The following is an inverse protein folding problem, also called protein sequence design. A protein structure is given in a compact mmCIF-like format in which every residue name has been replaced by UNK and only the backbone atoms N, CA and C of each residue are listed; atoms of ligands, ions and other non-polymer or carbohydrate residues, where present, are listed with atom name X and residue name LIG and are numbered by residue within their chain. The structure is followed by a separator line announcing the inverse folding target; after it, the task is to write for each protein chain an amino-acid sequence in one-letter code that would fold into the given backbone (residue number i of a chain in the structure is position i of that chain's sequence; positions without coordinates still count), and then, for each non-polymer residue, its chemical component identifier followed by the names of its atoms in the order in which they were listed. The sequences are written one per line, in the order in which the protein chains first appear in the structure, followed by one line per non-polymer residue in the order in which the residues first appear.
data_IF_756070600451
#
_entry.id   IF_756070600451
#
_cell.length_a   1.000
_cell.length_b   1.000
_cell.length_c   1.000
_cell.angle_alpha   90.00
_cell.angle_beta   90.00
_cell.angle_gamma   90.00
#
_symmetry.space_group_name_H-M   'P 1'
#
loop_
_entity.id
_entity.type
_entity.pdbx_description
1 polymer ?
#
# COMPACT_ATOMS: atom_id res chain seq x y z
N UNK A 1 -5.40 -5.84 23.65
CA UNK A 1 -4.48 -4.83 22.85
C UNK A 1 -5.95 -4.14 22.19
N UNK A 2 -6.23 -3.00 22.18
CA UNK A 2 -7.10 -2.18 21.40
C UNK A 2 -7.18 -2.33 20.46
N UNK A 3 -7.55 -2.15 18.98
CA UNK A 3 -7.37 -1.43 17.28
C UNK A 3 -6.84 -0.50 17.56
N UNK A 4 -6.85 0.43 18.59
CA UNK A 4 -6.35 1.79 17.98
C UNK A 4 -4.93 1.98 18.36
N UNK A 5 -4.36 0.92 19.52
CA UNK A 5 -3.13 1.07 19.67
C UNK A 5 -2.17 0.29 18.93
N UNK A 6 -2.90 -0.50 18.19
CA UNK A 6 -2.07 -1.59 16.93
C UNK A 6 -2.05 -0.57 15.88
N UNK A 7 -2.99 -0.02 15.11
CA UNK A 7 -3.07 1.25 14.00
C UNK A 7 -2.03 2.52 14.80
N UNK A 8 -1.73 2.65 15.96
CA UNK A 8 -0.79 3.65 16.60
C UNK A 8 0.52 3.12 15.83
N UNK A 9 0.65 1.83 16.06
CA UNK A 9 2.21 0.92 16.36
C UNK A 9 2.35 1.09 14.66
N UNK A 10 1.27 0.64 13.27
CA UNK A 10 1.67 0.61 12.33
C UNK A 10 1.37 2.02 11.60
N UNK A 11 1.18 3.14 12.20
CA UNK A 11 1.41 4.50 11.72
C UNK A 11 2.61 4.89 11.84
N UNK A 12 3.88 4.20 12.96
CA UNK A 12 5.26 4.51 12.82
C UNK A 12 6.18 4.26 11.47
N UNK A 13 5.47 3.56 10.88
CA UNK A 13 6.26 2.88 9.69
C UNK A 13 6.34 4.13 8.55
N UNK A 14 5.31 4.76 8.26
CA UNK A 14 4.80 6.13 7.32
C UNK A 14 5.58 6.97 7.86
N UNK A 15 5.54 7.34 9.34
CA UNK A 15 6.24 8.58 9.68
C UNK A 15 7.45 8.23 9.91
N UNK A 16 8.07 6.77 9.91
CA UNK A 16 10.09 6.90 9.43
C UNK A 16 10.07 6.94 7.99
N UNK A 17 9.24 6.78 7.25
CA UNK A 17 8.89 7.12 5.62
C UNK A 17 9.40 8.83 5.76
N UNK A 18 8.85 9.66 5.96
CA UNK A 18 8.40 10.94 5.70
C UNK A 18 9.98 11.60 6.44
N UNK A 19 10.37 10.95 7.70
CA UNK A 19 11.65 11.62 7.96
C UNK A 19 13.18 11.19 7.03
N UNK A 20 12.68 10.23 6.40
CA UNK A 20 13.70 9.52 5.19
C UNK A 20 13.49 10.55 3.75
N UNK A 21 12.27 10.40 3.66
CA UNK A 21 11.99 11.67 2.39
C UNK A 21 12.61 13.10 2.61
N UNK A 22 12.22 13.48 4.21
CA UNK A 22 13.01 14.90 4.45
C UNK A 22 14.40 14.97 4.58
N UNK A 23 15.18 13.93 4.91
CA UNK A 23 16.48 13.61 4.66
C UNK A 23 17.06 13.83 3.10
N UNK A 24 16.67 13.15 2.50
CA UNK A 24 16.81 13.18 0.71
C UNK A 24 16.48 14.67 0.29
N UNK A 25 15.78 15.31 0.74
CA UNK A 25 14.79 16.84 0.52
C UNK A 25 16.00 17.61 0.58
N UNK A 26 16.17 17.59 2.26
CA UNK A 26 17.52 18.60 2.58
C UNK A 26 18.82 18.10 2.26
N UNK A 27 19.32 16.81 1.77
CA UNK A 27 20.66 16.60 0.76
C UNK A 27 20.35 16.98 -0.55
N UNK A 28 19.24 16.94 -1.56
CA UNK A 28 19.25 17.67 -2.66
C UNK A 28 19.56 19.29 -2.34
N UNK A 29 18.99 20.08 -1.44
CA UNK A 29 18.80 21.11 -1.38
C UNK A 29 20.23 22.12 -0.78
N UNK A 30 20.96 20.94 -0.11
CA UNK A 30 22.07 21.65 -0.20
C UNK A 30 23.06 21.44 -0.94
N UNK A 31 23.09 20.22 -2.10
CA UNK A 31 24.18 19.87 -2.86
C UNK A 31 23.90 20.41 -4.43
N UNK A 32 22.51 20.07 -4.51
CA UNK A 32 22.08 20.66 -5.79
C UNK A 32 22.11 19.03 -6.89
N UNK A 33 22.06 18.23 -6.40
CA UNK A 33 23.14 16.56 -7.57
C UNK A 33 21.22 16.24 -7.63
N UNK A 34 21.60 16.16 -8.80
CA UNK A 34 20.26 15.96 -9.88
C UNK A 34 20.06 14.40 -9.38
N UNK A 35 20.84 13.57 -9.42
CA UNK A 35 20.88 12.43 -9.12
C UNK A 35 20.13 12.23 -7.75
N UNK A 36 20.02 13.14 -6.19
CA UNK A 36 19.52 12.99 -5.00
C UNK A 36 18.07 13.20 -5.41
N UNK A 37 17.84 14.82 -6.40
CA UNK A 37 16.54 15.02 -6.56
C UNK A 37 15.55 13.12 -7.31
N UNK A 38 16.14 12.70 -8.13
CA UNK A 38 15.30 11.27 -8.78
C UNK A 38 15.26 10.11 -7.00
N UNK A 39 16.04 10.53 -6.34
CA UNK A 39 15.86 9.33 -5.07
C UNK A 39 14.65 9.73 -4.46
N UNK A 40 14.81 10.96 -4.19
CA UNK A 40 13.59 11.98 -3.11
C UNK A 40 12.07 11.92 -4.26
N UNK A 41 11.90 11.99 -5.23
CA UNK A 41 10.97 11.80 -6.14
C UNK A 41 10.19 10.19 -6.39
N UNK A 42 11.64 9.56 -6.62
CA UNK A 42 11.16 7.84 -6.15
C UNK A 42 10.67 6.98 -5.23
N UNK A 43 11.04 8.30 -3.79
CA UNK A 43 10.61 7.80 -2.39
C UNK A 43 9.33 8.20 -2.28
N UNK A 44 8.69 9.28 -2.91
CA UNK A 44 7.48 10.51 -2.60
C UNK A 44 6.53 8.94 -3.49
N UNK A 45 7.10 8.51 -4.96
CA UNK A 45 6.08 7.91 -5.56
C UNK A 45 5.63 6.67 -4.76
N UNK A 46 6.47 6.13 -4.06
CA UNK A 46 6.65 4.99 -3.69
C UNK A 46 5.85 5.23 -2.28
N UNK A 47 5.59 6.16 -1.81
CA UNK A 47 5.31 6.45 -0.17
C UNK A 47 4.17 5.74 0.27
N UNK A 48 2.70 5.57 -0.82
CA UNK A 48 1.67 5.22 -0.09
C UNK A 48 1.51 3.44 -0.50
N UNK A 49 2.50 2.94 -0.90
CA UNK A 49 3.05 1.41 -1.09
C UNK A 49 3.83 0.81 0.84
N UNK A 50 4.87 2.08 1.46
CA UNK A 50 5.25 1.89 2.29
C UNK A 50 4.04 2.20 3.37
N UNK A 51 3.23 3.15 3.41
CA UNK A 51 2.23 3.20 4.36
C UNK A 51 1.42 2.19 4.20
N UNK A 52 0.59 1.74 2.81
CA UNK A 52 -0.44 0.69 3.00
C UNK A 52 0.52 -0.48 3.82
N UNK A 53 1.74 -0.83 3.50
CA UNK A 53 2.66 -2.34 4.40
C UNK A 53 3.02 -1.39 6.26
N UNK A 54 3.06 -0.68 6.44
CA UNK A 54 2.99 -0.27 7.26
C UNK A 54 1.86 -0.36 8.56
N UNK A 55 0.81 0.05 7.85
CA UNK A 55 -0.20 -0.20 8.65
C UNK A 55 -0.76 -1.74 8.45
N UNK A 56 -0.61 -2.34 7.48
CA UNK A 56 -0.99 -3.86 7.82
C UNK A 56 -0.48 -4.65 8.63
N UNK A 57 0.99 -4.23 8.74
CA UNK A 57 1.71 -5.16 9.90
C UNK A 57 1.19 -3.69 11.25
N UNK A 58 0.89 -3.18 11.23
CA UNK A 58 0.47 -2.28 12.79
C UNK A 58 -0.94 -3.43 13.09
N UNK A 59 -1.78 -3.42 11.85
CA UNK A 59 -3.24 -3.98 12.30
C UNK A 59 -3.18 -5.49 12.54
N UNK A 60 -2.07 -6.34 12.12
CA UNK A 60 -2.36 -8.10 11.90
C UNK A 60 -1.64 -7.87 13.38
N UNK A 61 -2.65 -9.09 14.21
CA UNK A 61 -2.40 -9.48 15.35
C UNK A 61 -0.91 -9.72 16.05
N UNK A 62 -0.25 -10.56 14.90
CA UNK A 62 1.32 -11.09 14.88
C UNK A 62 1.88 -10.16 14.53
N UNK A 63 1.66 -9.29 14.45
CA UNK A 63 3.21 -8.45 13.00
C UNK A 63 3.70 -8.98 12.04
N UNK A 64 3.15 -10.19 11.81
CA UNK A 64 3.79 -10.97 10.50
C UNK A 64 4.15 -10.08 9.46
N UNK A 65 5.44 -10.34 8.98
CA UNK A 65 5.85 -9.99 7.34
C UNK A 65 4.75 -10.28 6.30
N UNK A 66 3.74 -11.68 6.15
CA UNK A 66 2.90 -11.79 5.55
C UNK A 66 1.87 -10.34 5.45
N UNK A 67 1.57 -10.01 6.67
CA UNK A 67 0.34 -9.16 6.30
C UNK A 67 0.98 -7.90 5.79
N UNK A 68 2.20 -7.19 5.61
CA UNK A 68 3.09 -6.57 4.96
C UNK A 68 2.98 -6.68 3.18
N UNK A 69 3.09 -8.23 3.02
CA UNK A 69 3.31 -8.83 1.43
C UNK A 69 1.34 -8.28 0.88
N UNK A 70 0.80 -8.57 1.79
CA UNK A 70 -0.47 -8.72 1.20
C UNK A 70 -0.87 -7.28 1.26
N UNK A 71 -0.54 -6.16 2.01
CA UNK A 71 -0.75 -4.81 1.96
C UNK A 71 0.53 -4.05 0.89
N UNK A 72 0.97 -4.35 0.29
CA UNK A 72 2.05 -4.47 -0.87
C UNK A 72 1.54 -4.69 -2.20
N UNK A 73 0.89 -5.89 -1.98
CA UNK A 73 -0.11 -6.60 -3.09
C UNK A 73 -0.77 -5.73 -3.44
N UNK A 74 -1.55 -5.73 -2.30
CA UNK A 74 -3.50 -5.21 -2.09
C UNK A 74 -2.84 -3.72 -3.27
N UNK A 75 -2.30 -2.85 -2.39
CA UNK A 75 -2.32 -1.33 -2.90
C UNK A 75 -1.40 -1.41 -4.57
N UNK A 76 -1.25 -2.48 -4.80
CA UNK A 76 -0.26 -2.48 -6.30
C UNK A 76 -1.46 -2.87 -7.18
N UNK A 77 -2.31 -3.41 -6.21
CA UNK A 77 -3.32 -4.21 -7.56
C UNK A 77 -4.39 -2.75 -7.27
N UNK A 78 -5.08 -2.33 -6.22
CA UNK A 78 -5.45 -0.88 -6.50
C UNK A 78 -5.09 0.22 -7.28
N UNK A 79 -3.54 0.64 -7.39
CA UNK A 79 -2.97 1.17 -8.38
C UNK A 79 -3.06 0.95 -9.29
N UNK A 80 -3.18 -0.37 -9.98
CA UNK A 80 -2.93 -0.75 -11.22
C UNK A 80 -4.57 -0.58 -11.71
N UNK A 81 -5.71 -0.73 -10.75
CA UNK A 81 -6.76 -0.51 -11.53
C UNK A 81 -7.20 0.73 -11.69
N UNK A 82 -6.78 1.82 -10.82
CA UNK A 82 -7.45 3.11 -11.11
C UNK A 82 -6.50 3.61 -12.15
N UNK A 83 -5.37 2.95 -12.46
CA UNK A 83 -4.65 3.66 -13.59
C UNK A 83 -5.52 2.92 -14.63
N UNK A 84 -5.69 1.51 -15.05
CA UNK A 84 -6.62 1.18 -15.83
C UNK A 84 -8.41 1.22 -16.11
N UNK A 85 -8.93 2.16 -15.29
CA UNK A 85 -9.75 2.90 -14.98
C UNK A 85 -10.05 4.05 -15.19
N UNK A 86 -9.08 5.12 -14.83
CA UNK A 86 -8.65 6.27 -14.91
C UNK A 86 -7.73 6.40 -16.68
N UNK A 87 -7.99 5.43 -17.84
CA UNK A 87 -7.67 5.99 -18.83
C UNK A 87 -8.09 7.63 -19.34
N UNK A 88 -6.78 8.67 -19.42
CA UNK A 88 -7.11 9.71 -19.27
C UNK A 88 -8.40 9.92 -20.90
N UNK A 89 -9.21 11.19 -20.37
CA UNK A 89 -10.51 11.60 -21.23
C UNK A 89 -9.70 11.12 -22.97
N UNK A 90 -8.43 11.70 -22.63
CA UNK A 90 -7.87 11.82 -23.88
C UNK A 90 -6.74 10.91 -24.35
N UNK A 91 -6.57 9.92 -23.99
CA UNK A 91 -5.79 8.56 -24.77
C UNK A 91 -4.22 8.99 -24.49
N UNK A 92 -3.50 9.71 -23.65
CA UNK A 92 -2.04 10.02 -23.65
C UNK A 92 -1.46 9.58 -22.14
N UNK A 93 -1.49 8.17 -21.89
CA UNK A 93 -0.25 8.06 -20.31
C UNK A 93 0.65 8.81 -20.11
N UNK A 94 0.63 10.07 -19.18
CA UNK A 94 1.00 10.80 -18.69
C UNK A 94 1.39 10.40 -17.33
N UNK A 95 2.58 9.73 -17.03
CA UNK A 95 2.74 9.43 -15.75
C UNK A 95 2.66 10.21 -14.32
N UNK A 96 2.73 11.68 -15.01
CA UNK A 96 2.92 12.92 -14.46
C UNK A 96 1.29 13.55 -14.20
N UNK A 97 0.71 12.94 -14.35
CA UNK A 97 -0.96 13.55 -14.22
C UNK A 97 -1.39 12.40 -13.04
N UNK A 98 -1.44 11.10 -12.72
CA UNK A 98 -1.23 10.46 -11.86
C UNK A 98 -0.75 11.34 -10.76
N UNK A 99 -1.41 13.06 -10.43
CA UNK A 99 -0.76 13.56 -9.54
C UNK A 99 -0.85 12.81 -8.31
N UNK A 100 0.33 13.43 -7.61
CA UNK A 100 0.89 13.73 -6.21
C UNK A 100 -0.54 14.22 -5.00
N UNK A 101 -1.43 13.58 -5.47
CA UNK A 101 -2.85 13.53 -4.85
C UNK A 101 -3.43 12.27 -4.62
N UNK A 102 -2.98 11.07 -4.90
CA UNK A 102 -3.60 10.04 -4.06
C UNK A 102 -2.91 9.55 -2.95
N UNK A 103 -2.54 10.53 -2.30
CA UNK A 103 -1.39 11.19 -1.53
C UNK A 103 -0.45 10.43 -0.03
N UNK A 104 -1.44 9.39 0.15
CA UNK A 104 -1.20 8.51 1.93
C UNK A 104 -2.50 8.14 2.28
N UNK A 105 -3.30 8.76 1.74
CA UNK A 105 -5.13 7.75 2.24
C UNK A 105 -5.02 6.93 1.13
N UNK A 106 -4.34 6.43 -0.01
CA UNK A 106 -4.00 5.41 -0.76
C UNK A 106 -3.84 3.93 0.25
N UNK A 107 -3.01 4.58 0.54
CA UNK A 107 -1.63 3.56 1.54
C UNK A 107 -2.59 2.97 2.98
N UNK A 108 -3.61 4.22 3.35
CA UNK A 108 -3.71 3.71 4.85
C UNK A 108 -5.66 2.91 4.75
N UNK A 109 -6.27 3.26 3.74
CA UNK A 109 -7.39 2.10 3.72
C UNK A 109 -7.32 0.83 3.02
N UNK A 110 -5.93 0.97 2.00
CA UNK A 110 -5.67 -0.86 2.00
C UNK A 110 -4.59 -1.29 2.78
N UNK A 111 -4.20 -0.60 3.19
CA UNK A 111 -3.33 -1.09 4.91
C UNK A 111 -4.05 -1.54 5.79
N UNK A 112 -5.08 -0.76 6.05
CA UNK A 112 -6.39 -1.21 6.62
C UNK A 112 -7.01 -2.95 6.45
N UNK A 113 -7.27 -2.56 4.60
CA UNK A 113 -8.13 -3.55 4.72
C UNK A 113 -7.03 -4.89 4.43
N UNK A 114 -5.85 -4.71 4.36
CA UNK A 114 -5.05 -5.80 4.11
C UNK A 114 -5.16 -6.41 5.24
N UNK A 115 -4.63 -5.67 6.41
CA UNK A 115 -4.50 -6.01 7.84
C UNK A 115 -5.53 -6.82 8.75
N UNK A 116 -6.85 -6.14 8.09
CA UNK A 116 -8.09 -7.10 8.57
C UNK A 116 -9.05 -8.14 7.56
N UNK A 117 -7.96 -8.49 6.36
CA UNK A 117 -8.09 -9.48 6.14
C UNK A 117 -7.56 -10.35 6.51
N UNK A 118 -5.95 -10.17 6.61
CA UNK A 118 -4.73 -11.07 7.41
C UNK A 118 -5.58 -11.70 8.47
N UNK A 119 -5.80 -10.59 9.28
CA UNK A 119 -6.56 -11.37 10.32
C UNK A 119 -7.96 -12.25 10.75
N UNK A 120 -8.42 -12.00 9.94
CA UNK A 120 -9.53 -13.13 9.11
C UNK A 120 -9.29 -14.35 8.51
N UNK A 121 -8.28 -14.59 7.82
CA UNK A 121 -7.71 -15.52 6.91
C UNK A 121 -6.33 -15.90 7.23
N UNK A 122 -5.44 -15.32 7.88
CA UNK A 122 -4.26 -16.19 7.66
C UNK A 122 -4.62 -17.86 8.18
N UNK A 123 -5.05 -18.53 8.97
CA UNK A 123 -5.30 -19.89 9.49
C UNK A 123 -6.79 -20.13 8.45
N UNK A 124 -6.97 -19.96 7.33
CA UNK A 124 -7.79 -20.73 6.51
C UNK A 124 -7.16 -21.67 5.85
N UNK A 125 -8.36 -22.68 6.35
CA UNK A 125 -7.74 -24.60 5.57
C UNK A 125 -8.82 -24.67 4.08
N UNK A 126 -8.26 -24.52 3.19
CA UNK A 126 -8.89 -24.76 1.79
C UNK A 126 -8.76 -26.50 1.60
N UNK A 127 -9.69 -26.51 0.58
CA UNK A 127 -9.54 -28.41 0.67
C UNK A 127 -8.27 -28.76 -0.24
N UNK A 128 -8.31 -30.43 -0.16
CA UNK A 128 -6.66 -31.05 -0.26
C UNK A 128 -6.01 -30.22 -1.93
N UNK A 129 -6.86 -30.44 -3.02
CA UNK A 129 -6.37 -29.79 -4.19
C UNK A 129 -6.16 -28.19 -4.37
N UNK A 130 -6.42 -26.88 -3.16
CA UNK A 130 -5.75 -26.11 -3.15
C UNK A 130 -5.09 -25.79 -1.83
N UNK A 131 -5.05 -26.67 -1.10
CA UNK A 131 -3.82 -26.68 0.07
C UNK A 131 -3.01 -26.07 0.22
N UNK A 132 -2.04 -25.47 -1.02
CA UNK A 132 -0.71 -24.99 -1.38
C UNK A 132 -0.57 -23.53 -0.63
N UNK A 133 -2.10 -22.94 -1.19
CA UNK A 133 -3.00 -21.64 -0.74
C UNK A 133 -2.83 -21.42 0.50
N UNK A 134 -3.33 -22.45 1.35
CA UNK A 134 -3.74 -22.31 2.35
C UNK A 134 -3.13 -21.27 3.58
N UNK A 135 -3.79 -21.37 4.78
CA UNK A 135 -3.22 -20.06 5.65
C UNK A 135 -2.53 -18.83 5.40
N UNK A 136 -1.21 -18.68 5.96
CA UNK A 136 -1.27 -16.63 5.80
C UNK A 136 -0.79 -16.52 4.18
N UNK A 137 -0.52 -17.46 3.23
CA UNK A 137 -0.31 -17.44 1.54
C UNK A 137 -1.90 -17.28 1.03
N UNK A 138 -3.24 -17.19 1.50
CA UNK A 138 -4.50 -16.83 1.02
C UNK A 138 -4.42 -15.60 1.15
N UNK A 139 -3.85 -14.37 2.19
CA UNK A 139 -4.24 -13.32 2.28
C UNK A 139 -4.11 -12.35 1.59
N UNK A 140 -2.72 -12.33 0.46
CA UNK A 140 -2.07 -11.41 -0.61
C UNK A 140 -3.25 -11.80 -1.50
N UNK A 141 -3.76 -13.08 -2.31
CA UNK A 141 -4.96 -13.48 -2.98
C UNK A 141 -6.29 -12.67 -2.66
N UNK A 142 -6.49 -12.94 -1.37
CA UNK A 142 -7.93 -11.85 -1.05
C UNK A 142 -7.71 -10.76 -1.14
N UNK A 143 -6.67 -10.08 -0.72
CA UNK A 143 -6.79 -8.70 -0.36
C UNK A 143 -6.53 -8.38 -1.80
N UNK A 144 -5.79 -8.77 -3.06
CA UNK A 144 -5.61 -8.62 -4.32
C UNK A 144 -7.32 -8.39 -5.17
N UNK A 145 -8.21 -9.10 -4.58
CA UNK A 145 -9.73 -9.43 -5.24
C UNK A 145 -9.90 -8.35 -4.24
N UNK A 146 -9.66 -8.04 -3.03
CA UNK A 146 -10.84 -6.93 -2.36
C UNK A 146 -10.24 -5.87 -3.10
N UNK A 147 -9.16 -5.27 -3.64
CA UNK A 147 -8.46 -4.10 -3.33
C UNK A 147 -9.08 -3.80 -5.34
N UNK A 148 -9.29 -4.80 -5.95
CA UNK A 148 -10.35 -4.66 -7.00
C UNK A 148 -11.48 -3.84 -7.09
N UNK A 149 -12.23 -4.41 -5.61
CA UNK A 149 -13.50 -3.93 -5.95
C UNK A 149 -13.20 -2.67 -4.73
N UNK A 150 -12.22 -2.44 -4.07
CA UNK A 150 -11.91 -1.18 -3.61
C UNK A 150 -11.70 0.20 -4.66
N UNK A 151 -10.67 -0.63 -5.73
CA UNK A 151 -10.18 0.51 -6.45
C UNK A 151 -11.50 0.79 -7.52
N UNK A 152 -12.17 -0.32 -7.83
CA UNK A 152 -13.43 0.14 -9.08
C UNK A 152 -14.26 1.03 -8.48
N UNK A 153 -14.74 0.79 -7.08
CA UNK A 153 -15.50 1.77 -6.43
C UNK A 153 -15.01 3.39 -6.33
N UNK A 154 -13.86 3.40 -6.03
CA UNK A 154 -12.80 4.64 -5.87
C UNK A 154 -13.02 5.26 -6.94
N UNK A 155 -12.51 4.96 -8.34
CA UNK A 155 -12.62 5.23 -9.42
C UNK A 155 -13.98 5.70 -9.91
N UNK A 156 -15.28 4.87 -9.16
CA UNK A 156 -16.69 5.02 -9.79
C UNK A 156 -17.04 6.65 -9.19
N UNK A 157 -16.29 6.69 -7.97
CA UNK A 157 -16.65 8.46 -7.15
C UNK A 157 -16.33 9.26 -7.60
N UNK A 158 -14.72 8.96 -8.38
CA UNK A 158 -14.03 10.26 -8.57
C UNK A 158 -13.67 10.13 -10.11
#
# INVERSE_FOLDING_TARGET
MDVLKRFAIGAVYPIIALVIIGVFWLAYAATGMKAIDSIYQGLILMFPLIVSMGIAIGIAKDHSGASALAGAVGWLVYAAVIVSLNFPKNGVFTPTEFSANFNFLSGIYMGIAAGVLYNKFYNIRLPEWLAFFGGRRFVPIVTSVVALFIGAFVAAIF
#
